data_IF_598035901920
#
_entry.id   IF_598035901920
#
_cell.length_a   1.000
_cell.length_b   1.000
_cell.length_c   1.000
_cell.angle_alpha   90.00
_cell.angle_beta   90.00
_cell.angle_gamma   90.00
#
_symmetry.space_group_name_H-M   'P 1'
#
loop_
_entity.id
_entity.type
_entity.pdbx_description
1 polymer ?
#
# COMPACT_ATOMS: atom_id res chain seq x y z
N UNK A 1 3.58 15.61 -26.19
CA UNK A 1 4.63 15.40 -27.00
C UNK A 1 4.53 13.97 -27.41
N UNK A 2 3.98 13.44 -28.33
CA UNK A 2 2.98 12.48 -28.78
C UNK A 2 3.78 11.12 -29.00
N UNK A 3 4.68 10.44 -27.86
CA UNK A 3 5.44 9.31 -28.38
C UNK A 3 5.00 8.03 -27.23
N UNK A 4 4.35 8.46 -25.95
CA UNK A 4 4.10 6.96 -25.30
C UNK A 4 3.29 6.06 -25.49
N UNK A 5 2.12 6.26 -26.47
CA UNK A 5 0.83 5.69 -26.19
C UNK A 5 1.18 4.72 -27.85
N UNK A 6 1.95 5.32 -28.47
CA UNK A 6 2.34 4.20 -29.51
C UNK A 6 2.86 3.11 -29.66
N UNK A 7 3.80 3.76 -28.79
CA UNK A 7 5.06 2.28 -28.21
C UNK A 7 4.45 1.29 -26.99
N UNK A 8 2.95 1.85 -26.44
CA UNK A 8 2.38 0.88 -25.22
C UNK A 8 2.08 -0.55 -25.72
N UNK A 9 1.34 -0.30 -27.19
CA UNK A 9 0.51 -1.36 -27.68
C UNK A 9 2.09 -2.65 -28.19
N UNK A 10 2.99 -2.16 -27.45
CA UNK A 10 4.30 -3.31 -28.16
C UNK A 10 4.22 -4.32 -26.62
N UNK A 11 4.51 -3.63 -25.73
CA UNK A 11 5.22 -4.33 -24.31
C UNK A 11 4.48 -5.08 -23.21
N UNK A 12 2.95 -5.05 -23.44
CA UNK A 12 2.02 -5.49 -22.62
C UNK A 12 0.69 -5.94 -23.11
N UNK A 13 0.43 -7.48 -22.93
CA UNK A 13 -1.11 -8.12 -23.11
C UNK A 13 -2.05 -6.78 -22.65
N UNK A 14 -2.63 -5.79 -23.28
CA UNK A 14 -3.69 -4.85 -22.39
C UNK A 14 -4.58 -5.62 -21.79
N UNK A 15 -5.01 -5.05 -20.29
CA UNK A 15 -5.82 -5.74 -19.43
C UNK A 15 -6.79 -4.16 -19.57
N UNK A 16 -6.25 -3.24 -19.81
CA UNK A 16 -6.59 -1.89 -19.18
C UNK A 16 -7.04 -1.44 -20.86
N UNK A 17 -8.33 -0.34 -20.99
CA UNK A 17 -8.29 0.39 -22.32
C UNK A 17 -7.37 1.50 -22.89
N UNK A 18 -6.50 0.78 -23.08
CA UNK A 18 -5.27 1.73 -23.61
C UNK A 18 -5.78 2.94 -24.33
N UNK A 19 -7.08 3.19 -24.99
CA UNK A 19 -7.11 4.10 -25.54
C UNK A 19 -7.54 5.91 -24.52
N UNK A 20 -7.82 5.27 -23.00
CA UNK A 20 -8.15 6.28 -22.08
C UNK A 20 -6.66 6.75 -21.37
N UNK A 21 -5.71 6.08 -22.02
CA UNK A 21 -4.31 6.76 -21.09
C UNK A 21 -3.97 7.46 -22.25
N UNK A 22 -4.13 7.83 -23.55
CA UNK A 22 -3.76 8.96 -24.61
C UNK A 22 -3.65 10.46 -23.62
N UNK A 23 -2.24 10.69 -23.64
CA UNK A 23 -1.94 12.45 -22.95
C UNK A 23 -3.10 13.26 -22.95
N UNK A 24 -4.05 13.22 -23.87
CA UNK A 24 -5.17 14.27 -24.14
C UNK A 24 -6.08 13.59 -23.88
N UNK A 25 -6.48 12.61 -22.98
CA UNK A 25 -7.77 12.52 -22.55
C UNK A 25 -8.38 13.59 -21.51
N UNK A 26 -9.33 14.12 -22.03
CA UNK A 26 -9.84 15.27 -21.06
C UNK A 26 -9.92 15.04 -19.38
N UNK A 27 -10.16 13.93 -19.32
CA UNK A 27 -10.22 13.09 -17.60
C UNK A 27 -8.55 13.51 -17.52
N UNK A 28 -7.37 12.84 -17.96
CA UNK A 28 -6.43 12.74 -17.23
C UNK A 28 -5.70 14.26 -17.42
N UNK A 29 -6.04 14.96 -18.41
CA UNK A 29 -5.79 16.66 -18.49
C UNK A 29 -6.57 17.17 -16.98
N UNK A 30 -7.78 17.32 -17.07
CA UNK A 30 -8.35 17.63 -15.49
C UNK A 30 -7.98 16.85 -14.32
N UNK A 31 -7.56 15.97 -13.83
CA UNK A 31 -7.09 14.94 -13.06
C UNK A 31 -5.33 15.78 -12.50
N UNK A 32 -4.68 15.89 -13.76
CA UNK A 32 -3.70 16.25 -13.42
C UNK A 32 -3.59 18.29 -12.67
N UNK A 33 -4.59 18.98 -14.05
CA UNK A 33 -4.97 19.80 -13.27
C UNK A 33 -5.27 20.27 -11.52
N UNK A 34 -6.74 19.01 -11.33
CA UNK A 34 -6.71 19.31 -10.15
C UNK A 34 -5.42 18.78 -9.02
N UNK A 35 -4.97 17.93 -9.34
CA UNK A 35 -3.63 17.58 -8.83
C UNK A 35 -2.56 18.96 -8.43
N UNK A 36 -2.29 19.33 -9.44
CA UNK A 36 -1.30 20.39 -9.20
C UNK A 36 -1.98 21.77 -8.35
N UNK A 37 -3.38 21.92 -8.55
CA UNK A 37 -3.96 22.92 -7.76
C UNK A 37 -4.16 22.75 -6.33
N UNK A 38 -4.35 21.38 -5.78
CA UNK A 38 -4.89 21.06 -4.73
C UNK A 38 -3.21 20.41 -3.81
N UNK A 39 -1.87 20.20 -4.09
CA UNK A 39 -1.19 19.34 -2.97
C UNK A 39 -0.91 20.37 -2.02
N UNK A 40 -0.69 21.77 -2.50
CA UNK A 40 -0.63 22.51 -1.37
C UNK A 40 -1.38 23.14 -0.63
N UNK A 41 -3.06 23.18 -0.70
CA UNK A 41 -3.74 23.51 0.27
C UNK A 41 -4.06 21.92 1.01
N UNK A 42 -3.59 20.93 0.19
CA UNK A 42 -4.20 19.16 0.94
C UNK A 42 -2.96 18.84 2.27
N UNK A 43 -1.87 19.70 1.97
CA UNK A 43 -0.62 19.02 2.75
C UNK A 43 0.18 17.39 1.56
N UNK A 44 -0.40 17.30 0.40
CA UNK A 44 0.16 16.17 -0.27
C UNK A 44 1.68 16.49 -0.71
N UNK A 45 2.33 15.79 0.44
CA UNK A 45 3.64 15.36 -0.20
C UNK A 45 4.15 14.85 -1.18
N UNK A 46 4.68 15.32 -2.21
CA UNK A 46 5.00 14.30 -3.81
C UNK A 46 6.31 13.97 -3.78
N UNK A 47 7.01 12.65 -3.86
CA UNK A 47 8.48 12.62 -4.55
C UNK A 47 8.19 11.60 -5.47
N UNK A 48 8.97 11.94 -6.46
CA UNK A 48 9.05 12.17 -8.51
C UNK A 48 10.42 11.54 -8.58
N UNK A 49 10.20 10.29 -9.10
CA UNK A 49 11.26 9.24 -9.93
C UNK A 49 11.01 9.22 -11.25
N UNK A 50 12.17 9.45 -11.95
CA UNK A 50 11.96 9.26 -13.86
C UNK A 50 13.63 7.65 -13.88
N UNK A 51 12.87 7.43 -15.00
CA UNK A 51 13.93 6.45 -16.00
C UNK A 51 15.17 7.23 -16.45
N UNK A 52 16.52 6.08 -16.20
CA UNK A 52 17.54 7.29 -17.27
C UNK A 52 17.74 6.18 -18.21
N UNK A 53 17.71 4.32 -18.16
CA UNK A 53 17.88 3.64 -18.86
C UNK A 53 16.81 3.12 -19.82
N UNK A 54 16.51 3.12 -21.51
CA UNK A 54 15.98 3.03 -21.97
C UNK A 54 15.54 1.44 -21.95
N UNK A 55 13.93 0.80 -22.01
CA UNK A 55 13.27 -0.73 -21.93
C UNK A 55 13.24 -0.58 -23.66
N UNK A 56 13.93 -2.05 -24.30
CA UNK A 56 13.55 -1.86 -25.33
C UNK A 56 13.72 -0.62 -26.31
N UNK A 57 14.90 0.25 -26.10
CA UNK A 57 15.12 0.99 -27.01
C UNK A 57 14.50 2.46 -26.45
N UNK A 58 13.39 2.20 -25.93
CA UNK A 58 12.29 3.60 -25.43
C UNK A 58 12.43 4.04 -23.96
N UNK A 59 12.51 5.25 -23.74
CA UNK A 59 12.59 5.75 -22.43
C UNK A 59 11.00 6.02 -22.36
N UNK A 60 10.51 4.98 -21.28
CA UNK A 60 9.24 5.48 -21.00
C UNK A 60 8.94 6.31 -19.91
N UNK A 61 9.55 6.89 -19.06
CA UNK A 61 9.32 7.84 -18.38
C UNK A 61 10.50 8.39 -18.01
N UNK A 62 10.92 9.62 -18.65
CA UNK A 62 11.49 10.48 -18.84
C UNK A 62 11.64 11.63 -18.04
N UNK A 63 12.20 12.72 -17.56
CA UNK A 63 12.09 13.66 -16.17
C UNK A 63 11.18 14.57 -16.81
N UNK A 64 10.59 15.18 -18.16
CA UNK A 64 9.19 15.62 -18.35
C UNK A 64 8.32 15.23 -18.24
N UNK A 65 7.98 13.57 -18.35
CA UNK A 65 7.16 12.91 -17.85
C UNK A 65 7.03 12.89 -16.78
N UNK A 66 7.93 12.43 -15.91
CA UNK A 66 7.51 12.44 -14.62
C UNK A 66 7.11 13.52 -13.68
N UNK A 67 7.79 14.72 -14.49
CA UNK A 67 6.90 15.96 -14.03
C UNK A 67 5.95 16.75 -13.01
N UNK A 68 5.35 16.38 -12.49
CA UNK A 68 3.70 16.59 -11.92
C UNK A 68 3.62 18.13 -12.28
N UNK A 69 4.79 19.40 -12.52
CA UNK A 69 5.32 20.29 -12.45
C UNK A 69 4.10 21.26 -11.25
N UNK A 70 4.71 20.93 -10.37
CA UNK A 70 3.97 21.30 -8.30
C UNK A 70 5.14 22.13 -8.19
N UNK A 71 4.83 23.06 -7.31
CA UNK A 71 6.07 24.08 -6.39
C UNK A 71 6.69 22.92 -5.78
N UNK A 72 8.09 23.51 -5.35
CA UNK A 72 9.01 22.78 -4.73
C UNK A 72 9.58 21.29 -5.17
N UNK A 73 8.83 20.91 -5.87
CA UNK A 73 9.03 19.11 -6.20
C UNK A 73 9.76 19.02 -7.60
N UNK A 74 10.68 18.24 -7.72
CA UNK A 74 11.67 17.80 -8.77
C UNK A 74 11.89 16.34 -8.64
N UNK A 75 12.19 16.34 -10.17
CA UNK A 75 12.12 14.44 -10.63
C UNK A 75 13.39 14.25 -10.30
N UNK A 76 13.67 12.90 -9.76
CA UNK A 76 14.72 12.74 -9.30
C UNK A 76 15.25 11.46 -10.34
N UNK A 77 16.49 11.30 -11.58
CA UNK A 77 17.04 10.75 -11.77
C UNK A 77 17.45 9.00 -11.11
N UNK A 78 16.71 8.13 -11.81
CA UNK A 78 17.28 6.45 -11.37
C UNK A 78 17.83 5.55 -12.14
N UNK A 79 19.29 5.27 -12.31
CA UNK A 79 19.55 5.04 -13.66
C UNK A 79 19.25 3.31 -13.93
N UNK A 80 18.12 3.18 -13.83
CA UNK A 80 16.97 1.65 -14.06
C UNK A 80 16.44 1.89 -15.21
N UNK A 81 15.43 0.68 -15.62
CA UNK A 81 14.68 0.44 -16.50
C UNK A 81 13.20 0.79 -15.90
N UNK A 82 12.06 0.83 -17.31
CA UNK A 82 10.72 0.46 -16.58
C UNK A 82 10.49 -0.43 -15.12
N UNK A 83 11.23 -1.26 -15.65
CA UNK A 83 10.51 -2.87 -15.12
C UNK A 83 11.70 -2.75 -13.74
N UNK A 84 12.91 -2.46 -13.62
CA UNK A 84 13.64 -2.17 -12.67
C UNK A 84 13.97 -1.24 -11.66
N UNK A 85 12.99 -0.07 -12.19
CA UNK A 85 13.09 1.27 -11.25
C UNK A 85 11.60 0.78 -10.08
N UNK A 86 10.40 -0.38 -10.66
CA UNK A 86 10.05 -0.69 -9.90
C UNK A 86 9.86 -1.91 -9.03
N UNK A 87 11.02 -2.40 -9.36
CA UNK A 87 11.93 -3.55 -8.38
C UNK A 87 13.30 -3.41 -7.75
N UNK A 88 13.04 -2.05 -7.21
CA UNK A 88 14.32 -2.04 -6.61
C UNK A 88 14.56 -2.39 -5.47
N UNK A 89 16.03 -3.01 -5.21
CA UNK A 89 16.53 -3.72 -4.28
C UNK A 89 16.72 -2.24 -2.91
N UNK A 90 17.30 -3.03 -1.65
CA UNK A 90 17.22 -2.23 -0.55
C UNK A 90 18.08 -1.29 -0.70
N UNK A 91 19.03 -1.34 -1.25
CA UNK A 91 20.31 -0.52 -1.25
C UNK A 91 20.13 0.49 -2.83
N UNK A 92 18.75 0.33 -3.07
CA UNK A 92 19.05 1.33 -4.64
C UNK A 92 17.95 2.92 -4.22
N UNK A 93 18.43 4.12 -5.00
CA UNK A 93 17.98 5.33 -4.50
C UNK A 93 16.55 5.44 -4.38
N UNK A 94 15.60 4.36 -5.23
CA UNK A 94 14.46 4.67 -5.10
C UNK A 94 13.66 4.21 -3.62
N UNK A 95 14.10 2.84 -3.11
CA UNK A 95 14.03 2.34 -2.72
C UNK A 95 14.41 3.09 -1.33
N UNK A 96 15.86 3.60 -0.68
CA UNK A 96 15.86 4.18 0.57
C UNK A 96 15.48 5.40 0.12
N UNK A 97 14.97 6.48 -0.64
CA UNK A 97 14.68 7.45 -0.61
C UNK A 97 12.93 7.52 -0.39
N UNK A 98 12.29 6.65 -1.14
CA UNK A 98 10.59 6.05 -0.75
C UNK A 98 10.62 5.85 0.43
N UNK A 99 11.52 5.16 1.67
CA UNK A 99 11.49 4.65 3.23
C UNK A 99 12.03 6.14 3.67
N UNK A 100 12.84 6.92 3.63
CA UNK A 100 12.89 8.28 4.52
C UNK A 100 11.62 9.26 3.54
N UNK A 101 11.05 8.96 2.91
CA UNK A 101 9.92 9.99 2.53
C UNK A 101 8.41 9.71 3.15
N UNK A 102 8.50 8.23 3.25
CA UNK A 102 7.49 7.81 4.24
C UNK A 102 7.72 7.93 5.77
N UNK A 103 8.79 7.70 6.25
CA UNK A 103 9.85 8.14 7.63
C UNK A 103 9.41 9.49 7.89
N UNK A 104 9.28 10.65 7.19
CA UNK A 104 8.97 12.25 7.31
C UNK A 104 7.76 12.33 7.28
N UNK A 105 6.56 11.39 6.78
CA UNK A 105 5.31 11.68 6.52
C UNK A 105 4.74 11.18 7.88
N UNK A 106 5.59 10.14 8.30
CA UNK A 106 4.79 8.90 9.79
C UNK A 106 5.79 9.69 10.89
N UNK A 107 6.68 10.53 10.85
CA UNK A 107 6.73 11.16 11.85
C UNK A 107 6.45 12.72 12.45
N UNK A 108 5.91 13.06 10.71
CA UNK A 108 5.18 14.27 11.12
C UNK A 108 3.81 14.11 11.75
N UNK A 109 2.84 13.13 11.67
CA UNK A 109 2.10 12.88 12.90
C UNK A 109 2.18 12.21 13.92
N UNK A 110 3.76 12.07 14.27
CA UNK A 110 3.52 11.56 15.85
C UNK A 110 3.58 12.19 16.81
N UNK A 111 3.34 13.62 16.79
CA UNK A 111 3.03 14.67 17.66
C UNK A 111 1.52 14.82 18.41
N UNK A 112 0.64 13.62 18.27
CA UNK A 112 -0.65 13.51 18.88
C UNK A 112 -0.54 11.87 19.94
N UNK A 113 -0.47 12.47 21.17
CA UNK A 113 -0.59 10.78 22.07
C UNK A 113 -0.96 10.21 21.59
N UNK A 114 -0.65 8.61 21.17
CA UNK A 114 -1.38 7.27 20.92
C UNK A 114 -1.81 6.57 22.20
N UNK A 115 -2.75 6.38 22.59
CA UNK A 115 -3.04 6.00 23.88
C UNK A 115 -2.19 3.91 23.89
N UNK A 116 -2.00 3.59 25.06
CA UNK A 116 -0.64 2.72 25.23
C UNK A 116 -1.48 1.68 25.02
N UNK A 117 -2.34 0.88 23.70
CA UNK A 117 -2.96 -0.68 23.76
C UNK A 117 -2.64 -0.69 22.11
N UNK A 118 -2.22 -1.97 22.38
CA UNK A 118 -1.80 -2.64 20.59
C UNK A 118 -3.09 -2.35 19.98
N UNK A 119 -2.93 -1.95 18.91
CA UNK A 119 -3.91 -1.36 17.71
C UNK A 119 -4.33 -2.76 17.16
N UNK A 120 -5.78 -2.88 16.95
CA UNK A 120 -6.72 -4.06 16.78
C UNK A 120 -8.47 -3.29 16.05
N UNK A 121 -8.73 -4.25 15.78
CA UNK A 121 -10.01 -4.32 14.83
C UNK A 121 -11.07 -5.27 15.05
N UNK A 122 -10.47 -6.43 15.30
CA UNK A 122 -11.53 -7.82 15.66
C UNK A 122 -12.08 -8.07 16.65
N UNK A 123 -11.70 -7.46 18.16
CA UNK A 123 -12.48 -7.67 19.23
C UNK A 123 -13.45 -7.52 19.64
N UNK A 124 -14.43 -6.76 19.02
CA UNK A 124 -15.92 -6.66 18.82
C UNK A 124 -16.41 -8.38 18.05
N UNK A 125 -15.55 -8.82 17.37
CA UNK A 125 -16.30 -10.05 16.74
C UNK A 125 -16.36 -10.96 18.03
N UNK A 126 -17.55 -11.84 18.03
CA UNK A 126 -17.81 -13.06 18.84
C UNK A 126 -17.48 -14.20 18.27
N UNK A 127 -16.21 -14.77 18.68
CA UNK A 127 -15.50 -16.20 18.55
C UNK A 127 -15.99 -17.22 19.47
N UNK A 128 -16.15 -18.43 19.50
CA UNK A 128 -16.60 -19.30 19.68
C UNK A 128 -16.04 -19.89 21.24
N UNK A 129 -17.28 -19.45 22.24
CA UNK A 129 -16.63 -19.67 24.08
C UNK A 129 -15.89 -20.26 23.84
N UNK A 130 -15.75 -21.55 23.53
CA UNK A 130 -15.11 -22.66 23.91
C UNK A 130 -14.47 -23.23 21.91
N UNK A 131 -13.21 -23.24 21.98
CA UNK A 131 -12.48 -23.44 21.15
C UNK A 131 -11.62 -24.67 21.46
N UNK A 132 -11.13 -25.83 20.71
CA UNK A 132 -10.67 -26.98 21.31
C UNK A 132 -9.97 -27.88 20.09
N UNK A 133 -9.15 -28.39 20.06
CA UNK A 133 -8.08 -29.63 19.48
C UNK A 133 -7.56 -28.79 18.19
N UNK A 134 -7.25 -27.62 17.78
CA UNK A 134 -6.67 -27.05 16.75
C UNK A 134 -5.45 -26.62 17.12
N UNK A 135 -5.06 -26.48 18.79
CA UNK A 135 -3.53 -26.23 19.10
C UNK A 135 -2.55 -26.25 18.37
N UNK A 136 -2.46 -27.52 17.23
CA UNK A 136 -1.39 -27.86 16.72
C UNK A 136 -1.64 -27.07 15.11
N UNK A 137 -2.63 -26.82 15.01
CA UNK A 137 -2.61 -25.76 13.35
C UNK A 137 -2.29 -24.27 13.76
N UNK A 138 -2.82 -24.26 14.80
CA UNK A 138 -2.76 -22.62 15.45
C UNK A 138 -0.81 -22.46 15.58
N UNK A 139 -0.31 -23.55 16.46
CA UNK A 139 1.29 -24.09 16.60
C UNK A 139 2.09 -23.68 15.51
N UNK A 140 1.56 -24.05 14.08
CA UNK A 140 1.95 -24.40 12.63
C UNK A 140 1.74 -22.98 11.91
N UNK A 141 0.38 -22.38 12.13
CA UNK A 141 0.34 -20.88 11.52
C UNK A 141 1.59 -20.19 12.18
N UNK A 142 1.96 -20.18 13.60
CA UNK A 142 2.79 -19.38 14.03
C UNK A 142 4.16 -19.12 13.47
N UNK A 143 4.65 -20.74 13.01
CA UNK A 143 5.60 -20.78 12.59
C UNK A 143 6.35 -20.64 11.27
N UNK A 144 5.01 -20.92 10.48
CA UNK A 144 5.02 -20.06 8.91
C UNK A 144 4.96 -18.68 9.01
N UNK A 145 4.12 -17.76 10.07
CA UNK A 145 4.48 -16.37 10.07
C UNK A 145 5.79 -15.84 10.27
N UNK A 146 6.57 -16.98 11.16
CA UNK A 146 7.80 -16.43 11.64
C UNK A 146 9.00 -16.77 10.47
N UNK A 147 8.79 -17.42 9.70
CA UNK A 147 9.77 -17.89 8.89
C UNK A 147 10.78 -16.79 8.36
N UNK A 148 9.58 -15.58 7.99
CA UNK A 148 10.30 -14.85 6.98
C UNK A 148 10.75 -13.37 7.95
N UNK A 149 11.74 -12.67 7.91
CA UNK A 149 12.02 -11.62 8.39
C UNK A 149 10.86 -10.32 7.63
N UNK A 150 11.31 -10.38 6.55
CA UNK A 150 10.07 -8.93 5.83
C UNK A 150 8.54 -9.29 5.69
N UNK A 151 8.00 -10.36 5.12
CA UNK A 151 6.47 -10.83 4.90
C UNK A 151 6.36 -12.24 4.69
N UNK A 152 6.02 -12.73 5.61
CA UNK A 152 4.95 -14.25 5.65
C UNK A 152 3.36 -13.44 4.95
N UNK A 153 3.24 -15.19 4.09
CA UNK A 153 1.47 -15.12 3.67
C UNK A 153 1.61 -16.89 4.45
N UNK A 154 0.34 -16.86 5.04
CA UNK A 154 -0.73 -18.43 5.34
C UNK A 154 -1.59 -18.19 4.75
N UNK A 155 -2.15 -19.45 4.32
CA UNK A 155 -3.74 -19.67 3.78
C UNK A 155 -4.31 -20.85 4.77
N UNK A 156 -5.02 -20.77 5.47
CA UNK A 156 -5.30 -21.72 6.32
C UNK A 156 -6.69 -22.07 4.93
N UNK A 157 -7.18 -23.63 4.67
CA UNK A 157 -8.03 -23.85 3.83
C UNK A 157 -8.30 -25.30 4.36
N UNK A 158 -9.92 -25.88 3.82
CA UNK A 158 -10.17 -26.95 4.14
C UNK A 158 -12.28 -26.60 4.03
N UNK A 159 -12.85 -27.73 4.66
CA UNK A 159 -14.09 -27.83 4.25
C UNK A 159 -14.50 -26.91 4.66
N UNK A 160 -16.05 -26.05 4.13
CA UNK A 160 -17.07 -24.93 5.09
C UNK A 160 -17.28 -25.38 6.22
N UNK A 161 -17.32 -24.62 7.02
CA UNK A 161 -18.05 -25.12 8.35
C UNK A 161 -16.74 -25.87 9.15
N UNK A 162 -15.91 -26.01 8.90
CA UNK A 162 -14.87 -26.30 9.47
C UNK A 162 -14.28 -25.65 10.68
N UNK A 163 -14.36 -24.43 10.62
CA UNK A 163 -13.95 -23.56 11.64
C UNK A 163 -12.88 -22.73 11.39
N UNK A 164 -12.20 -22.55 10.11
CA UNK A 164 -11.03 -21.94 9.19
C UNK A 164 -11.04 -20.63 9.80
N UNK A 165 -12.15 -19.55 9.67
CA UNK A 165 -12.25 -18.52 10.32
C UNK A 165 -12.08 -18.41 11.89
N UNK A 166 -12.92 -18.70 12.70
CA UNK A 166 -12.05 -19.36 13.80
C UNK A 166 -10.88 -19.41 14.59
N UNK A 167 -10.18 -20.53 13.79
CA UNK A 167 -8.66 -20.33 14.09
C UNK A 167 -7.97 -19.40 13.75
N UNK A 168 -8.26 -18.47 12.57
CA UNK A 168 -7.58 -16.69 12.91
C UNK A 168 -7.59 -16.29 13.09
N UNK A 169 -8.54 -16.34 14.16
CA UNK A 169 -9.89 -15.18 15.16
C UNK A 169 -9.12 -15.68 16.38
N UNK A 170 -8.87 -17.05 16.61
CA UNK A 170 -8.15 -17.23 18.00
C UNK A 170 -7.16 -17.02 18.51
N UNK A 171 -6.10 -17.23 16.73
CA UNK A 171 -4.68 -16.58 16.72
C UNK A 171 -4.51 -15.10 16.91
N UNK A 172 -5.22 -14.56 16.16
CA UNK A 172 -5.46 -13.59 16.43
C UNK A 172 -5.37 -12.59 18.18
N UNK A 173 -6.29 -13.06 18.54
CA UNK A 173 -7.03 -13.09 20.03
C UNK A 173 -5.70 -13.25 20.80
N UNK A 174 -5.36 -14.79 20.96
CA UNK A 174 -3.81 -14.90 21.16
C UNK A 174 -2.52 -14.27 21.47
N UNK A 175 -2.40 -13.48 20.11
CA UNK A 175 -0.84 -12.87 20.16
C UNK A 175 -1.14 -11.41 20.34
N UNK A 176 -2.62 -10.71 20.08
CA UNK A 176 -2.54 -9.63 20.86
C UNK A 176 -3.12 -9.73 22.30
N UNK A 177 -3.57 -10.62 22.70
CA UNK A 177 -2.77 -10.45 24.01
C UNK A 177 -1.49 -10.83 24.50
N UNK A 178 -1.07 -11.82 24.27
CA UNK A 178 0.42 -12.17 24.30
C UNK A 178 1.51 -10.62 23.63
N UNK A 179 0.85 -9.75 22.91
CA UNK A 179 1.67 -8.42 22.82
C UNK A 179 2.88 -8.77 21.67
N UNK A 180 2.27 -9.98 20.70
CA UNK A 180 3.34 -10.77 20.03
C UNK A 180 3.57 -9.89 19.11
N UNK A 181 3.08 -8.63 18.08
CA UNK A 181 2.77 -7.94 17.26
C UNK A 181 2.95 -6.66 17.87
N UNK A 182 4.16 -6.02 17.54
CA UNK A 182 3.86 -4.60 18.32
C UNK A 182 2.94 -3.41 17.20
N UNK A 183 3.26 -3.78 15.88
CA UNK A 183 2.36 -2.84 14.85
C UNK A 183 0.74 -3.26 15.08
N UNK A 184 0.69 -4.01 15.78
CA UNK A 184 -0.82 -4.33 16.02
C UNK A 184 -1.77 -5.25 15.00
N UNK A 185 -2.38 -5.93 14.77
CA UNK A 185 -3.33 -6.88 14.13
C UNK A 185 -4.71 -6.67 13.56
N UNK A 186 -4.94 -6.28 12.38
CA UNK A 186 -5.65 -5.35 11.30
C UNK A 186 -6.64 -7.13 10.77
N UNK A 187 -7.97 -7.14 11.00
CA UNK A 187 -9.00 -8.45 9.89
C UNK A 187 -9.47 -7.21 9.21
N UNK A 188 -9.40 -7.94 7.78
CA UNK A 188 -9.88 -7.06 6.58
C UNK A 188 -10.91 -8.21 6.20
N UNK A 189 -11.99 -8.24 6.26
CA UNK A 189 -12.87 -8.72 5.35
C UNK A 189 -13.23 -8.32 3.68
N UNK A 190 -12.69 -9.61 3.57
CA UNK A 190 -12.73 -9.55 1.12
C UNK A 190 -14.01 -9.41 1.31
N UNK A 191 -15.41 -9.84 1.75
CA UNK A 191 -16.58 -10.40 1.15
C UNK A 191 -17.65 -9.00 1.82
N UNK A 192 -17.62 -8.45 -0.05
CA UNK A 192 -18.57 -7.30 -0.21
C UNK A 192 -18.32 -5.71 0.57
N UNK A 193 -17.14 -5.67 0.78
CA UNK A 193 -16.58 -4.40 1.23
C UNK A 193 -15.02 -4.46 0.29
N UNK A 194 -14.49 -2.99 0.19
CA UNK A 194 -13.06 -2.59 -0.13
C UNK A 194 -12.22 -2.64 0.67
N UNK A 195 -11.03 -3.70 0.80
CA UNK A 195 -10.42 -3.55 1.10
C UNK A 195 -9.03 -2.04 1.79
N UNK A 196 -8.91 -1.72 0.37
CA UNK A 196 -8.19 -0.65 0.72
C UNK A 196 -8.93 0.48 1.61
N UNK A 197 -9.88 0.41 1.84
CA UNK A 197 -11.04 1.46 2.55
C UNK A 197 -10.66 1.00 4.05
N UNK A 198 -11.11 -0.03 4.22
CA UNK A 198 -10.75 -1.00 5.75
C UNK A 198 -9.68 -0.85 5.87
N UNK A 199 -8.56 -0.89 5.51
CA UNK A 199 -6.85 -0.79 5.38
C UNK A 199 -7.07 0.84 6.11
N UNK A 200 -7.16 1.84 5.42
CA UNK A 200 -7.06 3.10 5.62
C UNK A 200 -7.85 3.79 6.72
N UNK A 201 -9.32 3.48 7.35
CA UNK A 201 -10.08 3.18 7.96
C UNK A 201 -9.34 3.03 9.52
N UNK A 202 -8.62 1.57 9.35
CA UNK A 202 -7.97 1.11 10.48
C UNK A 202 -6.62 1.94 10.64
N UNK A 203 -5.57 2.56 10.03
CA UNK A 203 -4.81 3.27 9.89
C UNK A 203 -5.18 4.45 10.58
N UNK A 204 -6.13 5.27 10.06
CA UNK A 204 -6.71 6.72 10.35
C UNK A 204 -7.26 6.22 12.63
N UNK A 205 -7.76 5.21 12.49
CA UNK A 205 -8.71 5.08 14.04
C UNK A 205 -7.45 4.57 14.73
N UNK A 206 -6.34 3.86 14.51
CA UNK A 206 -5.30 3.20 15.57
C UNK A 206 -3.67 3.71 15.55
N UNK A 207 -3.60 4.80 14.33
CA UNK A 207 -2.03 5.25 14.63
C UNK A 207 -2.63 6.29 14.24
N UNK A 208 -3.48 7.42 14.73
CA UNK A 208 -4.20 8.82 14.39
C UNK A 208 -3.41 9.18 13.19
N UNK A 209 -3.88 8.82 12.07
CA UNK A 209 -3.67 9.51 10.59
C UNK A 209 -4.99 10.09 10.23
N UNK A 210 -4.66 11.26 10.17
CA UNK A 210 -4.95 12.41 9.40
C UNK A 210 -5.28 12.43 7.79
N UNK A 211 -6.13 11.85 7.10
CA UNK A 211 -6.37 12.19 5.78
C UNK A 211 -7.52 13.26 5.99
N UNK A 212 -7.27 14.08 5.15
CA UNK A 212 -8.43 15.22 5.36
C UNK A 212 -9.41 15.20 4.47
N UNK A 213 -10.48 15.11 5.06
CA UNK A 213 -11.84 14.51 4.98
C UNK A 213 -12.74 15.57 3.83
N UNK A 214 -12.12 16.23 3.39
CA UNK A 214 -12.86 17.04 2.23
C UNK A 214 -12.14 16.57 0.44
N UNK A 215 -12.58 15.48 -0.02
CA UNK A 215 -12.53 15.15 -0.70
C UNK A 215 -13.77 14.14 -1.38
N UNK A 216 -15.10 14.66 -0.65
CA UNK A 216 -16.10 14.33 -1.45
C UNK A 216 -17.05 15.76 -2.10
N UNK A 217 -16.76 16.19 -3.50
CA UNK A 217 -17.63 16.69 -4.27
C UNK A 217 -16.62 17.34 -5.60
#
# INVERSE_FOLDING_TARGET
MANLIENIGFLTKPRVNVEELKEHSPHLRDLNQWYRQNTGRLGILTKVFYETKPMGGVLVVNEDSADPGITDVHSIAVPADHVSIAKAGKNDLVYVSTIRFCEKVFTAEKNTQVSKSIPENFRRRRGAKRFVGRDEVIRTLHEQLRATEMVAISSVSGMAGIGKTEVALQYAYFHWEQSTYAGGICWLECRGQNVGVQIISFAMSEFNFSFSKDDDL
#
